data_IF_640482502676
#
_entry.id   IF_640482502676
#
_cell.length_a   1.000
_cell.length_b   1.000
_cell.length_c   1.000
_cell.angle_alpha   90.00
_cell.angle_beta   90.00
_cell.angle_gamma   90.00
#
_symmetry.space_group_name_H-M   'P 1'
#
loop_
_entity.id
_entity.type
_entity.pdbx_description
1 polymer ?
#
# COMPACT_ATOMS: atom_id res chain seq x y z
N UNK A 1 10.93 22.35 7.16
CA UNK A 1 10.59 23.87 8.02
C UNK A 1 9.69 24.40 7.26
N UNK A 2 8.33 24.36 6.44
CA UNK A 2 7.74 25.56 5.76
C UNK A 2 6.72 24.91 5.77
N UNK A 3 5.35 25.68 5.92
CA UNK A 3 3.86 25.04 5.36
C UNK A 3 3.53 25.32 4.49
N UNK A 4 3.17 24.48 3.71
CA UNK A 4 2.30 25.06 2.49
C UNK A 4 0.60 25.64 3.31
N UNK A 5 0.41 26.92 3.09
CA UNK A 5 -0.33 27.02 3.11
C UNK A 5 -1.28 26.91 2.08
N UNK A 6 -2.39 26.52 2.16
CA UNK A 6 -3.39 26.57 0.54
C UNK A 6 -4.42 28.18 0.80
N UNK A 7 -4.38 28.80 0.42
CA UNK A 7 -5.34 30.05 0.20
C UNK A 7 -6.65 29.64 -0.34
N UNK A 8 -7.65 29.64 -0.12
CA UNK A 8 -8.99 29.73 -0.43
C UNK A 8 -9.79 30.56 -1.15
N UNK A 9 -9.67 30.76 -2.13
CA UNK A 9 -10.26 31.54 -3.43
C UNK A 9 -12.03 31.77 -2.84
N UNK A 10 -12.30 32.06 -2.19
CA UNK A 10 -13.45 32.88 -1.99
C UNK A 10 -13.65 33.97 -2.93
N UNK A 11 -14.50 33.94 -3.55
CA UNK A 11 -14.87 35.47 -4.18
C UNK A 11 -15.94 36.11 -3.83
N UNK A 12 -16.05 37.21 -3.12
CA UNK A 12 -16.67 38.05 -2.52
C UNK A 12 -17.49 39.07 -3.70
N UNK A 13 -18.85 37.97 -3.51
CA UNK A 13 -19.70 39.56 -4.34
C UNK A 13 -20.82 39.96 -3.13
N UNK A 14 -20.77 41.11 -2.29
CA UNK A 14 -21.54 41.18 -0.89
C UNK A 14 -22.74 41.93 -1.82
N UNK A 15 -24.20 41.11 -1.74
CA UNK A 15 -24.68 41.98 -1.57
C UNK A 15 -25.84 41.85 -0.67
N UNK A 16 -26.67 42.71 -0.12
CA UNK A 16 -27.21 42.86 1.35
C UNK A 16 -28.51 42.87 1.09
N UNK A 17 -29.15 42.96 2.77
CA UNK A 17 -30.52 42.19 3.12
C UNK A 17 -31.14 40.87 2.91
N UNK A 18 -31.13 40.11 3.97
CA UNK A 18 -32.25 39.79 4.86
C UNK A 18 -31.78 39.03 6.14
N UNK A 19 -31.97 39.42 7.52
CA UNK A 19 -32.30 38.86 8.47
C UNK A 19 -33.00 37.35 8.92
N UNK A 20 -32.05 36.35 9.10
CA UNK A 20 -32.77 34.91 9.37
C UNK A 20 -31.96 33.80 9.43
N UNK A 21 -31.63 33.29 10.30
CA UNK A 21 -31.19 31.72 10.54
C UNK A 21 -29.29 32.38 10.30
N UNK A 22 -28.97 32.37 11.76
CA UNK A 22 -27.39 31.54 11.58
C UNK A 22 -27.51 29.79 11.67
N UNK A 23 -27.41 29.38 10.31
CA UNK A 23 -27.43 28.02 10.38
C UNK A 23 -25.57 28.36 10.76
N UNK A 24 -25.60 27.85 11.95
CA UNK A 24 -23.96 27.08 12.13
C UNK A 24 -23.84 25.77 10.80
N UNK A 25 -23.29 26.16 9.96
CA UNK A 25 -22.18 25.42 9.11
C UNK A 25 -21.61 24.57 10.30
N UNK A 26 -22.05 23.81 10.97
CA UNK A 26 -20.21 23.13 11.58
C UNK A 26 -20.36 22.06 10.43
N UNK A 27 -18.53 22.70 10.09
CA UNK A 27 -17.58 22.13 9.78
C UNK A 27 -17.27 20.77 10.24
N UNK A 28 -18.63 19.66 10.14
CA UNK A 28 -18.14 18.26 10.87
C UNK A 28 -16.83 17.70 9.75
N UNK A 29 -15.80 18.39 10.50
CA UNK A 29 -14.46 17.46 10.15
C UNK A 29 -15.03 15.82 10.47
N UNK A 30 -14.88 14.99 8.84
CA UNK A 30 -15.43 13.85 9.29
C UNK A 30 -13.80 12.94 9.27
N UNK A 31 -13.48 12.73 10.42
CA UNK A 31 -13.00 12.77 11.27
C UNK A 31 -13.15 10.87 10.57
N UNK A 32 -11.84 10.58 10.00
CA UNK A 32 -11.76 9.29 9.79
C UNK A 32 -11.70 8.49 10.68
N UNK A 33 -12.82 7.22 11.02
CA UNK A 33 -12.74 6.44 12.29
C UNK A 33 -11.54 6.11 12.46
N UNK A 34 -10.70 6.04 13.23
CA UNK A 34 -9.62 5.25 13.62
C UNK A 34 -9.74 4.04 13.20
N UNK A 35 -8.63 3.82 12.98
CA UNK A 35 -8.35 1.95 12.64
C UNK A 35 -7.80 0.94 13.64
N UNK A 36 -8.33 0.29 13.69
CA UNK A 36 -8.36 -0.39 14.76
C UNK A 36 -6.82 -1.44 14.33
N UNK A 37 -5.70 -1.26 14.67
CA UNK A 37 -4.31 -1.70 14.05
C UNK A 37 -4.07 -2.84 14.43
N UNK A 38 -5.02 -3.31 15.37
CA UNK A 38 -4.63 -5.13 16.31
C UNK A 38 -5.34 -6.01 14.93
N UNK A 39 -6.34 -5.46 14.44
CA UNK A 39 -6.87 -6.47 13.30
C UNK A 39 -5.69 -6.55 12.29
N UNK A 40 -4.53 -5.84 12.02
CA UNK A 40 -3.73 -6.18 11.32
C UNK A 40 -2.86 -7.20 11.79
N UNK A 41 -2.71 -7.55 12.69
CA UNK A 41 -1.52 -8.13 13.56
C UNK A 41 -2.16 -9.86 12.64
N UNK A 42 -1.03 -10.18 12.30
CA UNK A 42 -0.87 -11.88 12.44
C UNK A 42 -0.47 -11.97 10.76
N UNK A 43 -0.58 -13.23 10.05
CA UNK A 43 -0.27 -14.03 8.34
C UNK A 43 -1.44 -13.71 7.80
N UNK A 44 -1.01 -13.44 6.40
CA UNK A 44 -1.81 -12.99 5.32
C UNK A 44 -1.48 -13.54 4.26
N UNK A 45 -2.31 -14.34 3.46
CA UNK A 45 -1.84 -14.44 1.86
C UNK A 45 -2.83 -13.84 1.14
N UNK A 46 -1.75 -13.38 0.52
CA UNK A 46 -1.71 -11.99 -1.03
C UNK A 46 -1.44 -12.89 -2.05
N UNK A 47 -2.14 -12.27 -2.81
CA UNK A 47 -1.71 -12.10 -4.34
C UNK A 47 -2.48 -11.20 -5.00
N UNK A 48 -1.27 -10.94 -6.53
CA UNK A 48 -1.51 -9.54 -7.16
C UNK A 48 -1.18 -9.83 -9.01
N UNK A 49 -2.22 -9.24 -9.43
CA UNK A 49 -1.79 -9.88 -10.89
C UNK A 49 -2.14 -8.47 -11.62
N UNK A 50 -1.26 -8.27 -12.30
CA UNK A 50 -1.17 -6.90 -13.14
C UNK A 50 -1.14 -7.59 -14.66
N UNK A 51 -1.90 -6.81 -15.60
CA UNK A 51 -1.15 -6.75 -16.88
C UNK A 51 -1.25 -5.52 -17.66
N UNK A 52 -0.40 -5.18 -18.47
CA UNK A 52 0.25 -3.90 -18.90
C UNK A 52 1.11 -4.22 -20.49
N UNK A 53 0.45 -3.59 -22.03
CA UNK A 53 1.14 -3.93 -22.93
C UNK A 53 1.70 -4.98 -22.62
N UNK A 54 1.24 -5.92 -22.91
CA UNK A 54 1.85 -7.33 -23.06
C UNK A 54 3.22 -7.85 -22.29
N UNK A 55 2.92 -7.01 -20.97
CA UNK A 55 3.83 -7.83 -19.79
C UNK A 55 3.16 -7.72 -18.86
N UNK A 56 3.46 -8.97 -18.00
CA UNK A 56 2.07 -9.46 -16.81
C UNK A 56 3.14 -10.05 -15.72
N UNK A 57 2.47 -9.15 -14.58
CA UNK A 57 3.51 -9.26 -13.42
C UNK A 57 2.27 -9.81 -12.50
N UNK A 58 2.78 -11.24 -12.08
CA UNK A 58 1.87 -12.35 -10.71
C UNK A 58 2.87 -12.26 -10.28
N UNK A 59 2.29 -12.08 -8.75
CA UNK A 59 2.89 -12.25 -7.34
C UNK A 59 1.66 -12.89 -6.27
N UNK A 60 2.79 -14.08 -5.49
CA UNK A 60 2.05 -14.39 -4.91
C UNK A 60 2.93 -14.63 -3.43
N UNK A 61 2.45 -14.20 -2.16
CA UNK A 61 2.92 -13.97 -0.94
C UNK A 61 2.40 -14.27 0.20
N UNK A 62 2.98 -14.74 0.81
CA UNK A 62 2.74 -14.31 2.91
C UNK A 62 2.52 -13.31 3.18
N UNK A 63 2.22 -12.21 4.17
CA UNK A 63 2.86 -11.40 4.69
C UNK A 63 2.76 -11.52 6.49
N UNK A 64 3.30 -11.06 7.15
CA UNK A 64 3.33 -11.20 8.35
C UNK A 64 3.29 -9.91 9.16
N UNK A 65 2.04 -9.46 10.00
CA UNK A 65 2.45 -8.01 10.56
C UNK A 65 2.21 -8.44 12.34
N UNK A 66 3.47 -8.09 12.77
CA UNK A 66 4.00 -8.13 14.31
C UNK A 66 3.14 -6.64 15.12
N UNK A 67 2.85 -7.08 16.25
CA UNK A 67 2.36 -5.87 17.13
C UNK A 67 3.35 -4.97 17.30
N UNK A 68 4.79 -5.26 17.19
CA UNK A 68 5.94 -4.20 17.52
C UNK A 68 6.46 -3.49 16.09
N UNK A 69 5.56 -3.94 15.54
CA UNK A 69 5.79 -2.95 14.36
C UNK A 69 6.63 -3.58 12.82
N UNK A 70 7.21 -5.16 13.66
CA UNK A 70 8.00 -5.38 12.44
C UNK A 70 6.83 -5.93 11.37
N UNK A 71 7.33 -5.98 9.90
CA UNK A 71 6.64 -6.85 8.93
C UNK A 71 7.96 -8.23 7.81
N UNK A 72 7.06 -9.08 7.80
CA UNK A 72 7.80 -10.08 6.81
C UNK A 72 7.24 -10.28 5.84
N UNK A 73 7.40 -10.21 4.75
CA UNK A 73 6.74 -10.91 3.11
C UNK A 73 7.85 -12.06 2.33
N UNK A 74 7.19 -13.28 2.50
CA UNK A 74 7.88 -14.10 1.93
C UNK A 74 6.86 -14.11 0.46
N UNK A 75 7.74 -14.88 -0.92
CA UNK A 75 6.55 -14.64 -1.86
C UNK A 75 7.45 -15.26 -3.27
N UNK A 76 6.59 -15.42 -4.01
CA UNK A 76 7.09 -15.70 -5.45
C UNK A 76 6.64 -14.56 -6.39
N UNK A 77 7.63 -14.14 -6.86
CA UNK A 77 7.48 -12.87 -8.22
C UNK A 77 7.70 -13.77 -9.28
N UNK A 78 6.66 -13.20 -10.61
CA UNK A 78 7.30 -13.64 -11.93
C UNK A 78 6.57 -12.51 -12.69
N UNK A 79 7.16 -12.43 -13.85
CA UNK A 79 7.10 -11.19 -14.85
C UNK A 79 7.50 -11.91 -16.38
N UNK A 80 6.53 -11.54 -16.71
CA UNK A 80 5.95 -12.52 -18.22
C UNK A 80 6.28 -11.55 -19.00
N UNK A 81 6.77 -11.29 -20.23
CA UNK A 81 7.31 -9.97 -21.19
C UNK A 81 6.74 -11.06 -22.71
N UNK A 82 5.83 -10.43 -23.54
CA UNK A 82 5.72 -11.18 -24.67
C UNK A 82 5.30 -12.92 -24.88
N UNK A 83 5.08 -13.23 -23.63
CA UNK A 83 4.57 -14.92 -23.37
C UNK A 83 6.05 -15.61 -22.79
N UNK A 84 6.68 -14.68 -22.56
CA UNK A 84 8.27 -15.22 -22.26
C UNK A 84 8.63 -14.83 -20.62
N UNK A 85 8.70 -15.86 -19.45
CA UNK A 85 8.87 -15.59 -18.26
C UNK A 85 10.57 -14.33 -18.38
N UNK A 86 10.53 -13.58 -18.32
CA UNK A 86 11.21 -12.61 -17.90
C UNK A 86 12.02 -12.76 -16.50
N UNK A 87 11.24 -12.60 -15.65
CA UNK A 87 11.70 -13.29 -14.79
C UNK A 87 10.66 -14.03 -13.42
N UNK A 88 11.37 -14.74 -12.85
CA UNK A 88 10.57 -15.63 -11.62
C UNK A 88 11.66 -15.96 -10.66
N UNK A 89 11.55 -15.41 -9.37
CA UNK A 89 12.21 -15.41 -7.97
C UNK A 89 11.25 -15.54 -7.43
N UNK A 90 11.99 -16.15 -6.10
CA UNK A 90 11.38 -16.01 -4.58
C UNK A 90 11.88 -15.13 -4.30
N UNK A 91 11.01 -14.16 -2.69
CA UNK A 91 11.72 -13.40 -2.14
C UNK A 91 11.37 -13.98 -0.60
N UNK A 92 12.07 -12.55 0.29
CA UNK A 92 12.25 -12.44 1.65
C UNK A 92 12.34 -10.94 1.93
N UNK A 93 11.46 -10.58 1.97
CA UNK A 93 11.42 -8.90 2.10
C UNK A 93 11.47 -8.79 3.76
N UNK A 94 11.62 -7.78 4.46
CA UNK A 94 11.75 -7.74 6.29
C UNK A 94 11.49 -6.43 6.37
N UNK A 95 10.78 -5.65 7.05
CA UNK A 95 10.53 -4.17 7.51
C UNK A 95 9.87 -3.62 8.54
N UNK A 96 9.53 -2.98 8.61
CA UNK A 96 8.63 -2.02 9.76
C UNK A 96 7.46 -1.51 9.12
N UNK A 97 6.20 -1.53 9.57
CA UNK A 97 4.91 -0.97 9.73
C UNK A 97 4.17 0.28 10.27
N UNK A 98 3.48 0.78 10.02
CA UNK A 98 2.61 1.55 10.76
C UNK A 98 1.11 1.78 10.36
N UNK A 99 0.31 2.12 11.04
CA UNK A 99 -0.94 2.74 10.37
C UNK A 99 -1.11 4.11 10.49
N UNK A 100 -1.38 5.34 9.77
CA UNK A 100 -1.24 6.16 10.30
C UNK A 100 -2.57 7.37 8.96
N UNK A 101 -3.20 8.21 9.44
CA UNK A 101 -4.43 8.56 8.96
C UNK A 101 -5.19 7.50 7.77
N UNK A 102 -5.50 6.97 8.13
CA UNK A 102 -6.04 5.66 7.11
C UNK A 102 -5.33 4.91 6.09
N UNK A 103 -3.96 5.09 6.57
CA UNK A 103 -2.94 4.48 5.27
C UNK A 103 -1.89 3.40 6.49
N UNK A 104 -1.63 1.99 5.12
CA UNK A 104 -0.74 1.13 6.05
C UNK A 104 0.48 1.68 5.16
N UNK A 105 1.32 2.01 5.79
CA UNK A 105 2.92 2.60 5.11
C UNK A 105 3.80 1.38 5.87
N UNK A 106 4.94 1.00 5.04
CA UNK A 106 5.64 -0.57 5.29
C UNK A 106 6.55 0.16 4.14
N UNK A 107 7.84 -0.07 5.75
CA UNK A 107 9.33 0.23 4.99
C UNK A 107 10.07 -0.54 5.24
N UNK A 108 10.34 -0.42 3.68
CA UNK A 108 11.51 -1.98 3.20
C UNK A 108 12.86 -1.94 3.80
N UNK A 109 13.00 -2.44 4.93
CA UNK A 109 14.54 -2.40 6.13
C UNK A 109 15.62 -3.36 5.24
N UNK A 110 15.27 -4.32 4.58
CA UNK A 110 16.08 -5.97 4.03
C UNK A 110 15.28 -6.71 2.76
N UNK A 111 16.00 -6.89 1.76
CA UNK A 111 15.30 -7.79 0.75
C UNK A 111 16.61 -8.93 0.80
N UNK A 112 15.93 -10.09 0.31
CA UNK A 112 16.99 -11.04 -0.18
C UNK A 112 15.52 -11.73 -1.41
N UNK A 113 16.17 -12.53 -2.18
CA UNK A 113 15.73 -13.11 -3.69
C UNK A 113 16.77 -14.06 -4.26
N UNK A 114 16.04 -15.23 -4.28
CA UNK A 114 16.46 -16.61 -4.98
C UNK A 114 15.69 -16.76 -6.60
N UNK A 115 16.46 -16.77 -7.66
CA UNK A 115 16.21 -16.59 -8.66
C UNK A 115 15.95 -17.99 -9.33
N UNK A 116 14.95 -18.19 -9.97
CA UNK A 116 14.42 -20.09 -9.85
C UNK A 116 14.66 -19.84 -11.56
N UNK A 117 15.15 -18.83 -12.02
CA UNK A 117 15.19 -19.81 -13.78
C UNK A 117 16.61 -19.72 -14.52
N UNK A 118 16.78 -20.04 -14.75
CA UNK A 118 18.40 -20.23 -15.45
C UNK A 118 18.25 -18.97 -16.40
N UNK A 119 17.68 -18.22 -16.87
CA UNK A 119 17.52 -17.38 -18.16
C UNK A 119 17.21 -16.46 -17.74
N UNK A 120 16.50 -16.04 -16.62
CA UNK A 120 16.28 -14.71 -16.17
C UNK A 120 17.91 -13.85 -15.92
N UNK A 121 18.13 -12.69 -16.74
CA UNK A 121 18.60 -12.02 -16.18
C UNK A 121 19.01 -11.00 -15.09
N UNK A 122 18.11 -11.17 -14.66
CA UNK A 122 17.54 -10.34 -13.28
C UNK A 122 16.68 -11.16 -11.95
N UNK A 123 18.68 -11.13 -11.39
CA UNK A 123 18.27 -11.60 -9.96
C UNK A 123 18.05 -10.99 -8.48
N UNK A 124 19.15 -11.43 -7.93
CA UNK A 124 18.70 -10.80 -6.15
C UNK A 124 19.23 -8.96 -6.43
N UNK A 125 19.95 -8.79 -6.94
CA UNK A 125 20.26 -7.24 -7.36
C UNK A 125 18.92 -6.59 -7.55
N UNK A 126 17.89 -6.59 -8.80
CA UNK A 126 16.97 -6.20 -9.50
C UNK A 126 15.74 -6.41 -8.74
N UNK A 127 15.50 -7.50 -7.50
CA UNK A 127 14.54 -7.66 -6.49
C UNK A 127 14.93 -6.03 -5.48
N UNK A 128 16.14 -6.25 -4.91
CA UNK A 128 16.56 -4.68 -4.45
C UNK A 128 16.68 -3.54 -5.14
N UNK A 129 16.39 -3.51 -6.77
CA UNK A 129 15.99 -1.74 -7.07
C UNK A 129 14.51 -1.44 -6.96
N UNK A 130 13.69 -3.15 -7.31
CA UNK A 130 12.50 -3.26 -7.16
C UNK A 130 11.69 -2.94 -5.23
N UNK A 131 12.63 -3.13 -4.38
CA UNK A 131 12.12 -3.16 -3.29
C UNK A 131 13.58 -2.26 -2.59
N UNK A 132 13.86 -1.05 -2.85
CA UNK A 132 15.26 -0.60 -1.86
C UNK A 132 14.93 -0.56 -0.81
N UNK A 133 15.81 -0.82 0.12
CA UNK A 133 16.07 -0.53 1.16
C UNK A 133 15.76 1.13 1.69
N UNK A 134 14.86 1.31 3.06
CA UNK A 134 14.52 2.62 3.22
C UNK A 134 13.20 3.20 2.84
N UNK A 135 13.21 2.47 1.76
CA UNK A 135 11.39 3.23 0.86
C UNK A 135 10.44 2.75 1.52
N UNK A 136 9.63 3.87 1.93
CA UNK A 136 8.43 3.39 2.28
C UNK A 136 7.37 2.95 1.51
N UNK A 137 6.45 2.43 0.88
CA UNK A 137 5.24 1.77 0.76
C UNK A 137 3.95 2.27 1.07
N UNK A 138 3.17 3.39 0.75
CA UNK A 138 1.80 3.83 1.26
C UNK A 138 0.81 3.22 0.36
N UNK A 139 0.10 2.68 1.17
CA UNK A 139 -1.14 2.54 0.66
C UNK A 139 -2.73 2.71 1.62
N UNK A 140 -3.65 3.06 0.68
CA UNK A 140 -4.52 3.39 1.97
C UNK A 140 -5.79 2.21 2.13
N UNK A 141 -5.55 2.08 2.98
CA UNK A 141 -6.48 0.74 3.75
C UNK A 141 -7.85 1.37 3.55
N UNK A 142 -8.60 0.36 2.07
CA UNK A 142 -9.74 0.29 2.06
C UNK A 142 -10.75 -0.50 2.87
N UNK A 143 -10.22 -1.97 2.71
CA UNK A 143 -10.89 -2.50 4.16
C UNK A 143 -9.88 -3.77 4.91
N UNK A 144 -10.57 -3.18 6.35
CA UNK A 144 -9.26 -4.59 7.38
C UNK A 144 -10.70 -4.96 8.24
N UNK A 145 -10.36 -6.52 8.34
CA UNK A 145 -11.19 -6.91 8.88
C UNK A 145 -10.41 -8.37 9.01
N UNK A 146 -11.16 -9.53 10.47
CA UNK A 146 -10.94 -10.32 10.66
C UNK A 146 -10.08 -11.22 9.85
N UNK A 147 -10.82 -11.25 8.71
CA UNK A 147 -10.56 -12.20 7.60
C UNK A 147 -10.13 -11.48 6.22
N UNK A 148 -10.14 -10.60 6.08
CA UNK A 148 -9.83 -9.66 4.71
C UNK A 148 -9.11 -8.44 4.61
N UNK A 149 -8.10 -8.23 4.08
CA UNK A 149 -7.34 -6.90 4.14
C UNK A 149 -7.39 -6.42 2.10
N UNK A 150 -8.06 -5.09 2.44
CA UNK A 150 -7.44 -4.47 0.94
C UNK A 150 -7.43 -3.13 1.20
N UNK A 151 -5.74 -2.91 0.77
CA UNK A 151 -4.93 -1.95 0.39
C UNK A 151 -5.00 -1.22 -1.06
N UNK A 152 -5.32 -0.01 -1.16
CA UNK A 152 -4.98 0.42 -2.90
C UNK A 152 -3.69 1.38 -2.37
N UNK A 153 -2.79 0.94 -3.43
CA UNK A 153 -1.06 1.75 -4.13
C UNK A 153 -1.47 3.46 -4.29
N UNK A 154 -0.52 3.97 -4.60
CA UNK A 154 -0.54 5.85 -5.75
C UNK A 154 -1.38 5.40 -6.72
N UNK A 155 -1.31 4.41 -7.24
CA UNK A 155 -1.58 3.92 -8.85
C UNK A 155 -2.65 3.31 -8.91
N UNK A 156 -3.39 3.81 -8.28
CA UNK A 156 -4.63 3.27 -7.22
C UNK A 156 -5.38 1.66 -7.64
N UNK A 157 -3.71 0.70 -7.61
CA UNK A 157 -4.25 -0.36 -7.51
C UNK A 157 -4.55 -1.39 -6.29
N UNK A 158 -5.41 -2.54 -6.58
CA UNK A 158 -5.66 -2.91 -5.14
C UNK A 158 -5.09 -4.54 -5.00
N UNK A 159 -4.38 -4.10 -3.54
CA UNK A 159 -4.09 -5.36 -3.35
C UNK A 159 -5.27 -6.22 -2.28
N UNK A 160 -4.95 -7.45 -2.61
CA UNK A 160 -6.36 -8.34 -1.68
C UNK A 160 -5.18 -9.22 -1.01
N UNK A 161 -5.42 -9.12 0.40
CA UNK A 161 -5.58 -10.38 1.28
C UNK A 161 -6.26 -10.99 2.25
N UNK A 162 -6.10 -12.14 2.51
CA UNK A 162 -6.80 -13.52 2.95
C UNK A 162 -6.04 -13.36 4.61
N UNK A 163 -6.80 -13.27 5.15
CA UNK A 163 -6.24 -14.35 7.65
C UNK A 163 -5.74 -15.60 6.86
N UNK A 164 -4.56 -15.99 7.23
CA UNK A 164 -3.96 -17.15 7.47
C UNK A 164 -4.99 -17.92 8.75
N UNK A 165 -4.77 -18.71 8.89
CA UNK A 165 -5.75 -19.31 9.98
C UNK A 165 -4.58 -20.18 10.30
#
# INVERSE_FOLDING_TARGET
MSLFNYQNRCNKTVNTLLAGLLASVCSASVQAAAIDETMLYGNWACSHEENDEGTHISAIFDVSYNANGTIRSLGNLKVTVGGMVAMANQYDLQGEWEIKDGYLLETTTHVQGTNLTNNSKLGAAELADMFPADDADRSLIVELSDQKLITQGEDGVNFECSRKR
#
